data_IF_065032990657
#
_entry.id   IF_065032990657
#
_cell.length_a   1.000
_cell.length_b   1.000
_cell.length_c   1.000
_cell.angle_alpha   90.00
_cell.angle_beta   90.00
_cell.angle_gamma   90.00
#
_symmetry.space_group_name_H-M   'P 1'
#
loop_
_entity.id
_entity.type
_entity.pdbx_description
1 polymer ?
#
# COMPACT_ATOMS: atom_id res chain seq x y z
N UNK A 1 5.33 37.16 -20.90
CA UNK A 1 5.91 35.50 -20.56
C UNK A 1 4.97 35.12 -19.28
N UNK A 2 3.95 34.65 -19.31
CA UNK A 2 3.59 34.67 -18.63
C UNK A 2 4.03 32.89 -17.68
N UNK A 3 4.51 32.62 -17.30
CA UNK A 3 4.41 31.78 -16.30
C UNK A 3 3.58 31.11 -15.62
N UNK A 4 2.97 30.13 -16.30
CA UNK A 4 2.45 29.23 -15.87
C UNK A 4 3.12 27.75 -14.30
N UNK A 5 2.89 28.65 -13.17
CA UNK A 5 2.37 27.81 -12.02
C UNK A 5 1.96 26.72 -12.30
N UNK A 6 2.53 25.57 -12.62
CA UNK A 6 1.59 24.21 -12.61
C UNK A 6 2.07 23.87 -10.99
N UNK A 7 1.04 24.78 -10.20
CA UNK A 7 0.65 24.06 -8.76
C UNK A 7 0.75 22.86 -8.59
N UNK A 8 1.09 21.99 -8.02
CA UNK A 8 1.25 20.31 -7.71
C UNK A 8 -0.03 20.21 -7.13
N UNK A 9 -1.05 19.96 -7.63
CA UNK A 9 -2.73 19.59 -7.50
C UNK A 9 -2.16 18.67 -5.77
N UNK A 10 -2.55 19.37 -4.83
CA UNK A 10 -2.68 18.43 -3.46
C UNK A 10 -3.43 16.93 -4.10
N UNK A 11 -2.74 15.73 -3.86
CA UNK A 11 -3.80 14.22 -3.46
C UNK A 11 -4.86 14.33 -3.17
N UNK A 12 -5.75 13.92 -3.05
CA UNK A 12 -7.04 13.46 -2.20
C UNK A 12 -6.75 12.79 -1.35
N UNK A 13 -7.09 13.43 0.29
CA UNK A 13 -6.91 12.64 1.27
C UNK A 13 -8.01 12.23 1.70
N UNK A 14 -8.39 11.26 2.59
CA UNK A 14 -9.44 10.79 3.63
C UNK A 14 -10.01 9.37 2.52
N UNK A 15 -9.54 9.06 1.40
CA UNK A 15 -9.82 8.13 0.86
C UNK A 15 -10.21 6.60 0.83
N UNK A 16 -9.75 6.17 2.15
CA UNK A 16 -9.74 4.69 2.63
C UNK A 16 -11.17 3.92 3.62
N UNK A 17 -11.92 5.32 3.72
CA UNK A 17 -13.35 4.53 3.85
C UNK A 17 -14.11 3.67 2.84
N UNK A 18 -14.07 2.16 3.51
CA UNK A 18 -14.75 1.26 2.46
C UNK A 18 -16.18 1.57 2.07
N UNK A 19 -16.04 1.45 0.79
CA UNK A 19 -17.44 2.00 -0.65
C UNK A 19 -18.14 0.40 -0.55
N UNK A 20 -19.14 0.21 -0.93
CA UNK A 20 -19.64 -0.84 -1.71
C UNK A 20 -19.08 -1.41 -3.12
N UNK A 21 -18.88 -2.88 -3.49
CA UNK A 21 -18.28 -2.79 -4.77
C UNK A 21 -19.56 -2.76 -5.16
N UNK A 22 -19.62 -1.58 -6.25
CA UNK A 22 -20.92 -1.31 -7.10
C UNK A 22 -20.51 -1.67 -8.88
N UNK A 23 -19.26 -1.83 -8.96
CA UNK A 23 -18.85 -1.98 -10.60
C UNK A 23 -18.46 -3.57 -10.73
N UNK A 24 -19.27 -4.52 -11.47
CA UNK A 24 -19.26 -5.81 -11.52
C UNK A 24 -17.89 -6.18 -12.23
N UNK A 25 -17.71 -5.34 -13.41
CA UNK A 25 -16.56 -5.32 -14.56
C UNK A 25 -15.07 -4.79 -13.38
N UNK A 26 -15.19 -4.32 -12.36
CA UNK A 26 -13.75 -3.67 -11.45
C UNK A 26 -13.21 -5.17 -11.40
N UNK A 27 -11.63 -4.97 -10.97
CA UNK A 27 -10.60 -5.91 -10.51
C UNK A 27 -10.61 -5.79 -9.21
N UNK A 28 -10.51 -6.57 -8.02
CA UNK A 28 -9.90 -6.38 -6.91
C UNK A 28 -8.39 -6.92 -6.51
N UNK A 29 -7.79 -6.26 -6.25
CA UNK A 29 -6.14 -6.28 -5.56
C UNK A 29 -6.77 -6.40 -3.59
N UNK A 30 -6.04 -7.84 -3.14
CA UNK A 30 -5.99 -7.70 -1.73
C UNK A 30 -4.83 -7.53 -1.58
N UNK A 31 -4.71 -6.75 -0.45
CA UNK A 31 -3.14 -6.76 -0.29
C UNK A 31 -3.25 -6.89 1.31
N UNK A 32 -1.81 -7.89 2.31
CA UNK A 32 -1.32 -7.09 3.60
C UNK A 32 -0.29 -6.07 3.17
N UNK A 33 -0.94 -4.94 4.38
CA UNK A 33 0.48 -4.10 4.66
C UNK A 33 0.82 -4.37 6.26
N UNK A 34 1.65 -3.95 6.15
CA UNK A 34 3.12 -4.12 7.46
C UNK A 34 3.21 -2.95 7.37
N UNK A 35 3.10 -2.05 8.36
CA UNK A 35 3.58 -0.81 9.08
C UNK A 35 3.54 -0.55 10.08
N UNK A 36 5.02 0.65 10.02
CA UNK A 36 5.41 0.99 11.98
C UNK A 36 5.05 2.75 11.78
N UNK A 37 3.59 3.10 11.02
CA UNK A 37 2.89 4.03 11.19
C UNK A 37 1.90 3.60 12.54
N UNK A 38 2.10 5.27 13.26
CA UNK A 38 0.92 4.92 14.36
C UNK A 38 -0.70 5.18 13.54
N UNK A 39 -1.64 4.29 14.51
CA UNK A 39 -3.00 4.71 13.94
C UNK A 39 -3.67 6.03 13.68
N UNK A 40 -4.10 6.84 13.07
CA UNK A 40 -5.16 7.17 12.78
C UNK A 40 -6.53 7.35 13.44
N UNK A 41 -7.06 8.69 14.33
CA UNK A 41 -8.51 7.97 15.09
C UNK A 41 -9.34 8.50 13.50
N UNK A 42 -8.86 8.98 12.56
CA UNK A 42 -9.79 9.14 11.12
C UNK A 42 -9.83 7.64 10.19
N UNK A 43 -11.00 6.85 10.42
CA UNK A 43 -10.68 5.64 9.43
C UNK A 43 -10.70 5.83 8.11
N UNK A 44 -11.23 6.91 7.86
CA UNK A 44 -10.69 7.15 6.42
C UNK A 44 -8.98 7.62 5.40
N UNK A 45 -8.32 7.55 7.16
CA UNK A 45 -6.83 7.88 6.98
C UNK A 45 -6.23 6.70 7.04
N UNK A 46 -6.87 6.15 7.87
CA UNK A 46 -6.23 4.77 8.64
C UNK A 46 -5.18 4.65 9.23
N UNK A 47 -3.73 4.92 9.04
CA UNK A 47 -2.60 5.11 9.77
C UNK A 47 -1.72 6.75 8.89
N UNK A 48 -1.71 7.41 9.77
CA UNK A 48 -0.98 8.90 10.14
C UNK A 48 1.14 8.85 9.38
N UNK A 49 0.95 9.74 9.40
CA UNK A 49 2.66 10.09 9.18
C UNK A 49 3.62 9.30 9.99
N UNK A 50 3.34 9.83 11.43
CA UNK A 50 3.95 9.84 12.64
C UNK A 50 4.01 7.93 13.02
N UNK A 51 5.17 7.79 13.77
CA UNK A 51 6.09 6.20 14.18
C UNK A 51 4.84 5.87 15.40
N UNK A 52 4.46 4.71 15.02
CA UNK A 52 3.69 3.77 15.82
C UNK A 52 4.52 3.39 17.27
N UNK A 53 4.20 2.63 18.03
CA UNK A 53 5.35 2.13 19.14
C UNK A 53 5.66 0.71 18.61
N UNK A 54 4.92 -0.02 17.94
CA UNK A 54 5.10 -1.35 17.73
C UNK A 54 4.62 -1.46 16.40
N UNK A 55 4.92 -2.55 15.14
CA UNK A 55 4.20 -2.67 14.23
C UNK A 55 2.50 -2.85 14.02
N UNK A 56 2.11 -2.70 13.07
CA UNK A 56 0.77 -3.10 12.91
C UNK A 56 0.77 -3.49 11.25
N UNK A 57 -0.66 -4.31 11.44
CA UNK A 57 -0.72 -5.18 10.36
C UNK A 57 -2.32 -4.42 9.89
N UNK A 58 -2.59 -4.69 8.67
CA UNK A 58 -4.42 -4.77 7.73
C UNK A 58 -4.04 -5.51 6.32
N UNK A 59 -5.56 -5.98 6.54
CA UNK A 59 -5.50 -6.62 5.39
C UNK A 59 -6.41 -5.46 4.38
N UNK A 60 -6.05 -5.14 3.23
CA UNK A 60 -7.10 -3.46 2.36
C UNK A 60 -7.20 -4.62 0.79
N UNK A 61 -8.33 -4.13 0.40
CA UNK A 61 -9.08 -4.65 -0.71
C UNK A 61 -9.36 -3.53 -1.43
N UNK A 62 -8.91 -3.54 -2.49
CA UNK A 62 -8.93 -1.99 -3.27
C UNK A 62 -9.45 -2.52 -4.64
N UNK A 63 -10.77 -1.68 -4.87
CA UNK A 63 -11.04 -2.00 -6.46
C UNK A 63 -10.74 -1.07 -7.26
N UNK A 64 -10.41 -1.52 -9.05
CA UNK A 64 -9.50 -1.01 -9.62
C UNK A 64 -10.61 -1.10 -10.72
N UNK A 65 -11.06 -0.27 -11.29
CA UNK A 65 -12.04 0.19 -12.23
C UNK A 65 -11.58 -0.51 -13.48
N UNK A 66 -12.08 -0.49 -14.51
CA UNK A 66 -11.96 -1.66 -16.29
C UNK A 66 -10.65 -0.25 -16.50
N UNK A 67 -10.22 -0.97 -17.65
CA UNK A 67 -8.96 -0.41 -18.43
C UNK A 67 -9.72 1.23 -19.29
N UNK A 68 -10.70 0.37 -19.49
CA UNK A 68 -11.76 1.47 -20.62
C UNK A 68 -12.31 2.69 -19.65
N UNK A 69 -12.11 2.80 -18.61
CA UNK A 69 -12.62 4.18 -18.23
C UNK A 69 -11.87 4.85 -17.25
N UNK A 70 -10.20 4.31 -17.34
CA UNK A 70 -8.79 5.11 -16.66
C UNK A 70 -7.70 4.41 -17.61
N UNK A 71 -6.73 5.74 -17.32
CA UNK A 71 -5.63 4.86 -18.23
C UNK A 71 -4.76 4.55 -17.51
N UNK A 72 -4.16 3.01 -17.68
CA UNK A 72 -3.19 1.98 -16.83
C UNK A 72 -2.15 2.74 -16.74
N UNK A 73 -1.47 2.25 -15.85
CA UNK A 73 -0.44 2.92 -15.10
C UNK A 73 -0.77 4.87 -14.20
N UNK A 74 -1.18 4.55 -14.21
CA UNK A 74 -2.37 5.83 -13.30
C UNK A 74 -2.99 5.39 -12.45
N UNK A 75 -2.88 5.70 -11.22
CA UNK A 75 -4.11 5.90 -9.98
C UNK A 75 -5.01 6.65 -10.32
N UNK A 76 -6.45 6.06 -11.13
CA UNK A 76 -7.75 6.80 -11.11
C UNK A 76 -8.23 7.25 -9.66
N UNK A 77 -7.65 8.72 -8.85
CA UNK A 77 -7.86 8.96 -7.86
C UNK A 77 -9.39 9.73 -7.86
N UNK A 78 -10.35 9.13 -6.60
CA UNK A 78 -11.71 10.19 -6.43
C UNK A 78 -11.62 11.05 -6.50
N UNK A 79 -12.52 11.71 -7.49
CA UNK A 79 -12.62 13.25 -7.35
C UNK A 79 -13.41 14.25 -6.21
N UNK A 80 -14.25 12.97 -5.97
CA UNK A 80 -15.24 13.07 -5.14
C UNK A 80 -15.54 11.86 -4.33
N UNK A 81 -15.88 12.81 -2.57
CA UNK A 81 -15.81 11.20 -2.05
C UNK A 81 -17.39 11.57 -1.58
N UNK A 82 -17.89 9.97 -1.14
CA UNK A 82 -17.02 8.23 -1.53
C UNK A 82 -16.37 8.13 -2.69
N UNK A 83 -15.84 7.66 -2.99
CA UNK A 83 -15.07 6.91 -4.23
C UNK A 83 -16.18 6.15 -5.35
N UNK A 84 -15.80 6.36 -6.26
CA UNK A 84 -16.97 5.60 -7.07
C UNK A 84 -16.00 4.47 -7.83
N UNK A 85 -16.38 2.92 -7.57
CA UNK A 85 -15.46 1.97 -8.06
C UNK A 85 -15.88 1.93 -9.43
N UNK A 86 -16.66 2.87 -10.19
CA UNK A 86 -16.62 2.38 -11.39
C UNK A 86 -15.97 3.03 -12.22
N UNK A 87 -15.29 3.99 -11.79
CA UNK A 87 -14.30 5.29 -12.17
C UNK A 87 -13.50 5.29 -11.46
N UNK A 88 -13.30 5.27 -10.12
CA UNK A 88 -12.38 5.36 -9.49
C UNK A 88 -11.37 4.26 -8.68
N UNK A 89 -10.22 4.59 -7.94
CA UNK A 89 -9.49 3.23 -7.03
C UNK A 89 -10.33 3.69 -5.80
N UNK A 90 -11.11 2.65 -5.69
CA UNK A 90 -11.94 2.48 -4.36
C UNK A 90 -11.42 1.48 -3.25
N UNK A 91 -11.19 1.84 -1.74
CA UNK A 91 -11.41 0.62 -0.73
C UNK A 91 -12.41 0.22 -0.54
N UNK A 92 -12.73 -1.24 -0.77
CA UNK A 92 -13.92 -1.95 -0.41
C UNK A 92 -14.14 -3.08 0.71
N UNK A 93 -12.92 -2.99 1.30
CA UNK A 93 -12.51 -3.64 2.68
C UNK A 93 -11.32 -3.55 3.14
N UNK A 94 -11.38 -3.31 4.47
CA UNK A 94 -10.46 -2.75 5.74
C UNK A 94 -10.53 -3.73 6.49
N UNK A 95 -9.28 -4.60 7.24
CA UNK A 95 -9.56 -5.34 8.67
C UNK A 95 -8.18 -4.90 9.51
N UNK A 96 -8.32 -4.65 10.14
CA UNK A 96 -6.87 -4.73 11.39
C UNK A 96 -6.62 -5.95 11.51
N UNK A 97 -5.23 -6.42 11.44
CA UNK A 97 -4.82 -7.89 11.91
C UNK A 97 -3.94 -7.77 12.84
N UNK A 98 -3.92 -8.84 13.64
CA UNK A 98 -2.85 -9.28 14.78
C UNK A 98 -1.73 -10.02 13.54
N UNK A 99 -0.56 -10.05 14.54
CA UNK A 99 0.76 -10.49 13.66
C UNK A 99 0.12 -12.25 13.86
N UNK A 100 -0.73 -13.05 14.20
CA UNK A 100 -1.08 -14.34 14.08
C UNK A 100 -2.02 -14.25 12.90
N UNK A 101 -2.91 -13.42 13.05
CA UNK A 101 -3.74 -13.17 11.63
C UNK A 101 -3.54 -12.70 10.08
N UNK A 102 -2.59 -12.16 10.49
CA UNK A 102 -1.30 -11.55 9.45
C UNK A 102 -0.67 -12.54 9.00
N UNK A 103 -0.17 -13.82 9.57
CA UNK A 103 0.80 -14.57 9.07
C UNK A 103 -0.19 -15.95 8.77
N UNK A 104 -1.16 -15.81 9.33
CA UNK A 104 -2.60 -16.90 8.52
C UNK A 104 -3.06 -16.38 7.29
N UNK A 105 -3.74 -15.04 7.08
CA UNK A 105 -3.80 -14.60 5.96
C UNK A 105 -2.67 -14.45 4.66
N UNK A 106 -1.27 -14.46 5.16
CA UNK A 106 -0.42 -14.52 3.99
C UNK A 106 -0.04 -16.19 3.73
N UNK A 107 0.04 -16.78 4.57
CA UNK A 107 -0.25 -18.55 4.41
C UNK A 107 -1.16 -18.67 3.54
N UNK A 108 -2.71 -18.75 3.41
CA UNK A 108 -3.54 -18.62 2.69
C UNK A 108 -3.69 -18.22 1.86
N UNK A 109 -3.36 -16.79 1.40
CA UNK A 109 -3.05 -16.33 -0.10
C UNK A 109 -1.68 -16.65 -0.86
N UNK A 110 -0.83 -17.21 -0.32
CA UNK A 110 0.43 -17.87 -1.17
C UNK A 110 0.03 -19.22 -1.70
N UNK A 111 -0.82 -19.74 -0.69
CA UNK A 111 -1.74 -20.90 -1.37
C UNK A 111 -2.15 -21.29 -2.81
N UNK A 112 -2.98 -19.81 -2.49
CA UNK A 112 -3.94 -19.53 -3.59
C UNK A 112 -3.79 -19.57 -4.98
N UNK A 113 -1.96 -18.19 -4.78
CA UNK A 113 -1.83 -17.68 -5.46
C UNK A 113 -1.03 -18.86 -6.30
N UNK A 114 -0.83 -18.55 -7.78
CA UNK A 114 -0.63 -20.10 -8.90
C UNK A 114 0.95 -19.95 -8.46
N UNK A 115 1.67 -19.48 -8.65
CA UNK A 115 3.38 -19.48 -8.59
C UNK A 115 3.98 -19.14 -7.16
N UNK A 116 2.91 -18.71 -5.95
CA UNK A 116 3.11 -19.13 -4.67
C UNK A 116 4.43 -18.20 -4.28
N UNK A 117 4.59 -17.16 -5.02
CA UNK A 117 5.45 -16.57 -4.90
C UNK A 117 4.80 -14.98 -4.45
N UNK A 118 5.65 -13.92 -3.42
CA UNK A 118 5.12 -12.76 -2.94
C UNK A 118 5.51 -11.46 -3.49
N UNK A 119 4.90 -10.36 -3.66
CA UNK A 119 5.94 -9.17 -4.50
C UNK A 119 5.45 -8.15 -2.77
N UNK A 120 6.95 -7.98 -2.79
CA UNK A 120 6.76 -6.87 -1.34
C UNK A 120 7.13 -5.57 -1.77
N UNK A 121 6.38 -4.47 -1.85
CA UNK A 121 6.17 -2.85 -2.38
C UNK A 121 6.61 -1.92 -0.88
N UNK A 122 8.09 -1.35 -0.99
CA UNK A 122 8.48 -0.43 -0.25
C UNK A 122 8.37 1.09 -1.00
N UNK A 123 7.49 1.60 0.19
CA UNK A 123 7.44 2.93 -0.81
C UNK A 123 8.45 3.80 -0.44
N UNK A 124 8.54 5.04 -0.95
CA UNK A 124 9.46 6.20 -1.12
C UNK A 124 8.93 7.44 -0.51
N UNK A 125 9.77 8.49 -0.58
CA UNK A 125 9.44 9.54 0.38
C UNK A 125 8.35 10.39 0.25
N UNK A 126 8.23 11.27 1.07
CA UNK A 126 6.81 12.01 0.41
C UNK A 126 5.17 11.33 0.09
N UNK A 127 5.20 10.09 0.78
CA UNK A 127 3.95 9.25 0.60
C UNK A 127 3.23 9.49 1.65
N UNK A 128 1.82 9.83 1.57
CA UNK A 128 1.03 9.32 2.77
C UNK A 128 0.87 8.01 2.45
N UNK A 129 -0.28 7.54 3.61
CA UNK A 129 -0.53 6.09 3.86
C UNK A 129 -1.38 5.72 2.54
N UNK A 130 -2.26 6.69 2.15
CA UNK A 130 -3.28 6.05 0.36
C UNK A 130 -2.34 6.57 0.01
N UNK A 131 -1.47 6.77 -1.09
CA UNK A 131 -0.41 6.96 -1.53
C UNK A 131 -0.07 5.80 -2.03
N UNK A 132 0.83 5.19 -1.13
CA UNK A 132 1.30 3.81 -0.63
C UNK A 132 0.42 2.69 -1.33
N UNK A 133 -0.82 2.69 -0.97
CA UNK A 133 -2.23 1.40 -0.91
C UNK A 133 -2.20 1.83 -2.10
N UNK A 134 -2.92 2.88 -3.19
CA UNK A 134 -3.12 3.21 -4.36
C UNK A 134 -1.89 3.04 -5.52
N UNK A 135 -0.95 3.18 -5.13
CA UNK A 135 -0.04 3.14 -5.93
C UNK A 135 0.29 1.43 -6.18
N UNK A 136 0.59 0.80 -5.09
CA UNK A 136 0.86 -0.43 -4.95
C UNK A 136 -0.51 -1.48 -5.50
N UNK A 137 -1.88 -1.10 -5.11
CA UNK A 137 -3.02 -1.70 -5.89
C UNK A 137 -2.76 -1.76 -7.20
N UNK A 138 -2.21 -0.82 -7.95
CA UNK A 138 -1.88 0.05 -9.56
C UNK A 138 -1.22 -0.96 -10.27
N UNK A 139 0.18 -0.79 -9.27
CA UNK A 139 1.39 -1.56 -10.04
C UNK A 139 1.20 -3.13 -9.57
N UNK A 140 0.15 -3.66 -8.29
CA UNK A 140 0.12 -5.32 -8.67
C UNK A 140 -1.25 -5.60 -9.85
N UNK A 141 -1.80 -4.77 -10.45
CA UNK A 141 -2.74 -5.06 -11.05
C UNK A 141 -2.28 -4.84 -12.60
N UNK A 142 -1.84 -4.15 -12.51
CA UNK A 142 -1.85 -3.85 -14.37
C UNK A 142 0.06 -4.02 -14.48
N UNK A 143 0.38 -4.73 -13.66
CA UNK A 143 1.64 -5.78 -14.31
C UNK A 143 1.23 -7.14 -14.60
N UNK A 144 0.07 -7.34 -14.38
CA UNK A 144 -0.69 -8.50 -14.37
C UNK A 144 0.30 -10.26 -13.41
N UNK A 145 0.44 -9.47 -12.38
CA UNK A 145 1.34 -10.93 -11.26
C UNK A 145 0.55 -10.99 -10.35
N UNK A 146 0.57 -12.58 -10.60
CA UNK A 146 0.19 -13.44 -9.40
C UNK A 146 0.43 -13.53 -8.65
N UNK A 147 1.20 -12.80 -8.04
CA UNK A 147 2.53 -12.83 -6.76
C UNK A 147 1.66 -11.77 -5.53
N UNK A 148 1.61 -12.79 -4.53
CA UNK A 148 0.59 -11.98 -3.29
C UNK A 148 1.29 -11.15 -2.92
N UNK A 149 -0.04 -10.38 -2.96
CA UNK A 149 0.54 -8.15 -2.64
C UNK A 149 0.79 -8.15 -1.19
N UNK A 150 2.31 -8.03 -0.91
CA UNK A 150 2.50 -7.12 0.62
C UNK A 150 3.23 -5.91 0.76
N UNK A 151 2.06 -4.87 1.12
CA UNK A 151 2.48 -3.13 1.47
C UNK A 151 2.95 -3.35 2.58
N UNK A 152 4.40 -2.79 2.13
CA UNK A 152 5.18 -2.08 3.57
C UNK A 152 5.21 -0.62 3.52
N UNK A 153 4.93 0.08 4.61
CA UNK A 153 4.65 1.39 5.02
C UNK A 153 5.87 1.67 6.34
N UNK A 154 6.28 2.80 6.01
CA UNK A 154 6.94 3.60 6.79
C UNK A 154 6.44 4.96 7.62
N UNK A 155 6.54 5.42 8.48
CA UNK A 155 5.90 6.87 8.79
C UNK A 155 6.69 8.11 7.95
N UNK A 156 6.15 8.40 6.94
CA UNK A 156 5.97 9.37 5.97
C UNK A 156 5.27 10.53 6.35
N UNK A 157 5.71 11.84 6.36
CA UNK A 157 4.69 13.08 6.86
C UNK A 157 4.20 13.47 5.49
N UNK A 158 4.87 12.93 3.97
CA UNK A 158 4.17 13.15 3.08
C UNK A 158 4.26 14.40 2.62
N UNK A 159 5.61 15.04 3.00
CA UNK A 159 6.15 16.49 2.63
C UNK A 159 7.63 16.20 2.55
N UNK A 160 7.73 17.13 1.28
CA UNK A 160 9.22 17.40 0.62
C UNK A 160 9.77 18.39 2.42
N UNK A 161 9.23 18.97 3.05
CA UNK A 161 10.16 19.50 3.96
C UNK A 161 10.42 18.51 5.13
N UNK A 162 9.91 17.55 5.17
CA UNK A 162 10.13 16.51 6.20
C UNK A 162 10.94 15.56 6.24
N UNK A 163 12.08 15.72 5.08
CA UNK A 163 13.20 14.65 4.14
C UNK A 163 13.88 14.03 5.81
N UNK A 164 14.26 14.89 6.85
CA UNK A 164 15.17 14.48 7.90
C UNK A 164 14.26 13.63 9.04
N UNK A 165 12.79 13.88 9.06
CA UNK A 165 11.73 12.95 9.57
C UNK A 165 11.49 11.16 8.86
N UNK A 166 11.30 11.44 7.59
CA UNK A 166 11.45 10.84 6.57
C UNK A 166 12.16 9.71 6.63
N UNK A 167 14.16 9.80 6.94
CA UNK A 167 14.91 9.34 6.71
C UNK A 167 15.32 8.53 7.81
N UNK A 168 14.97 9.11 9.37
CA UNK A 168 14.75 8.47 10.39
C UNK A 168 13.67 7.53 10.84
N UNK A 169 12.64 8.07 9.89
CA UNK A 169 11.35 6.77 10.31
C UNK A 169 11.38 5.85 9.13
N UNK A 170 12.30 5.88 8.03
CA UNK A 170 12.50 4.80 7.28
C UNK A 170 13.30 3.62 7.95
N UNK A 171 14.85 4.02 8.95
CA UNK A 171 15.17 3.19 9.51
C UNK A 171 14.73 2.72 11.02
N UNK A 172 13.51 3.13 11.35
CA UNK A 172 13.02 3.26 12.59
C UNK A 172 12.27 1.61 12.16
N UNK A 173 11.89 1.50 10.71
CA UNK A 173 11.57 0.63 10.09
C UNK A 173 12.09 -0.96 10.13
N UNK A 174 13.31 -0.93 9.61
CA UNK A 174 14.26 -1.86 9.72
C UNK A 174 13.99 -3.09 10.24
N UNK A 175 13.20 -3.19 11.77
CA UNK A 175 13.27 -4.76 13.01
C UNK A 175 12.01 -5.46 11.94
N UNK A 176 10.84 -4.20 11.92
CA UNK A 176 9.39 -4.85 11.08
C UNK A 176 9.80 -5.35 10.07
N UNK A 177 10.45 -4.99 9.29
CA UNK A 177 10.98 -5.41 7.50
C UNK A 177 11.62 -6.85 7.76
N UNK A 178 12.78 -6.78 8.58
CA UNK A 178 13.97 -7.78 8.81
C UNK A 178 12.31 -9.08 9.54
N UNK A 179 11.40 -8.81 10.30
CA UNK A 179 10.73 -9.61 11.05
C UNK A 179 9.85 -10.51 9.97
N UNK A 180 9.19 -9.53 8.64
CA UNK A 180 8.92 -9.84 8.08
C UNK A 180 9.49 -11.07 6.70
N UNK A 181 10.70 -10.39 6.70
CA UNK A 181 11.26 -11.32 5.44
C UNK A 181 11.62 -12.99 6.17
N UNK A 182 12.30 -12.72 7.44
CA UNK A 182 12.61 -13.91 8.34
C UNK A 182 11.02 -14.47 8.12
N UNK A 183 10.07 -14.11 8.72
CA UNK A 183 8.79 -15.11 8.37
C UNK A 183 8.28 -15.37 7.03
N UNK A 184 8.78 -14.60 6.34
CA UNK A 184 8.46 -15.20 4.64
C UNK A 184 9.63 -16.34 3.82
N UNK A 185 10.65 -15.92 4.67
CA UNK A 185 11.95 -17.10 4.66
C UNK A 185 11.78 -18.47 4.87
N UNK A 186 10.65 -18.51 6.04
CA UNK A 186 10.25 -19.68 7.09
C UNK A 186 9.48 -20.04 6.27
N UNK A 187 7.94 -19.52 5.49
CA UNK A 187 7.43 -19.93 5.00
C UNK A 187 7.45 -21.16 3.70
N UNK A 188 7.17 -22.66 4.15
CA UNK A 188 7.90 -23.36 3.21
C UNK A 188 6.84 -22.96 2.07
N UNK A 189 5.65 -22.86 1.84
CA UNK A 189 4.70 -22.46 0.88
C UNK A 189 5.09 -21.25 0.13
N UNK A 190 6.20 -20.62 0.36
CA UNK A 190 6.21 -19.14 -0.24
C UNK A 190 7.67 -19.83 -0.78
N UNK A 191 7.67 -19.56 -2.86
CA UNK A 191 8.69 -20.41 -3.44
C UNK A 191 9.71 -18.63 -3.77
N UNK A 192 9.15 -17.75 -4.03
CA UNK A 192 9.66 -16.76 -4.36
C UNK A 192 9.39 -15.27 -3.41
N UNK A 193 10.16 -14.35 -3.14
CA UNK A 193 9.99 -13.48 -2.48
C UNK A 193 10.61 -12.50 -3.33
N UNK A 194 9.70 -11.58 -4.56
CA UNK A 194 10.70 -10.30 -4.99
C UNK A 194 9.91 -8.92 -4.63
N UNK A 195 10.85 -8.04 -4.54
CA UNK A 195 11.40 -6.69 -3.72
C UNK A 195 11.65 -5.36 -4.85
N UNK A 196 9.99 -4.58 -4.99
CA UNK A 196 10.27 -3.57 -5.47
C UNK A 196 9.80 -2.08 -4.28
N UNK A 197 11.22 -1.86 -4.34
CA UNK A 197 11.55 -0.56 -3.62
C UNK A 197 11.77 0.80 -4.44
N UNK A 198 11.39 1.73 -3.59
CA UNK A 198 11.32 3.07 -4.71
C UNK A 198 11.97 4.10 -3.97
N UNK A 199 13.03 4.88 -4.67
CA UNK A 199 13.19 6.24 -4.08
C UNK A 199 14.57 5.71 -2.67
N UNK A 200 13.90 6.21 -1.23
CA UNK A 200 14.14 6.03 -0.11
C UNK A 200 14.09 5.09 0.41
N UNK A 201 12.92 4.00 -0.20
CA UNK A 201 11.95 2.57 0.52
C UNK A 201 13.74 1.78 -0.02
N UNK A 202 14.61 2.06 -1.72
CA UNK A 202 15.46 1.18 -1.20
C UNK A 202 17.02 1.37 -0.40
N UNK A 203 16.78 2.13 0.37
CA UNK A 203 17.79 2.55 1.60
C UNK A 203 17.22 1.52 2.31
N UNK A 204 15.64 1.12 2.98
CA UNK A 204 15.04 0.39 3.88
C UNK A 204 15.91 -0.96 3.11
N UNK A 205 15.31 -1.04 2.10
CA UNK A 205 15.53 -2.40 1.60
C UNK A 205 16.86 -3.24 1.12
N UNK A 206 17.95 -2.31 1.98
CA UNK A 206 19.19 -2.54 1.44
C UNK A 206 20.10 -3.02 2.84
N UNK A 207 19.03 -2.38 3.98
CA UNK A 207 19.62 -2.43 5.56
C UNK A 207 19.39 -3.73 6.20
#
# INVERSE_FOLDING_TARGET
>A
MAALLWGCASRPTNVLLPVAETSPSASKVEMLVATTRSRSSNPAEMFTGERGLAPSFAEITVSIPPASVRKVGEVAWPKKLPSNPATDFAVVQTEDLTVQTAKGWLHASVRKSRDRSVLVFIHGFNNRFEDSVYRFAQISHDTGTDSVPILVTWPSRGSALAYGYDRESTNYTRDGLELLFQFLARDPDVKEVSILAHSMGNWLALE
#
